data_IF_901846432889
#
_entry.id   IF_901846432889
#
_cell.length_a   1.000
_cell.length_b   1.000
_cell.length_c   1.000
_cell.angle_alpha   90.00
_cell.angle_beta   90.00
_cell.angle_gamma   90.00
#
_symmetry.space_group_name_H-M   'P 1'
#
loop_
_entity.id
_entity.type
_entity.pdbx_description
1 polymer ?
#
# COMPACT_ATOMS: atom_id res chain seq x y z
N UNK A 1 -18.57 34.03 15.49
CA UNK A 1 -18.01 32.82 15.18
C UNK A 1 -18.55 31.81 14.51
N UNK A 2 -18.56 32.24 13.33
CA UNK A 2 -18.93 31.87 11.96
C UNK A 2 -17.81 31.46 11.09
N UNK A 3 -16.85 32.36 11.22
CA UNK A 3 -15.59 32.34 10.24
C UNK A 3 -14.96 31.43 9.85
N UNK A 4 -14.76 30.59 10.91
CA UNK A 4 -14.36 29.25 11.16
C UNK A 4 -15.16 28.03 10.31
N UNK A 5 -16.02 28.14 10.21
CA UNK A 5 -16.86 26.80 10.00
C UNK A 5 -16.68 26.65 8.46
N UNK A 6 -16.77 27.79 7.63
CA UNK A 6 -16.55 27.48 6.33
C UNK A 6 -15.52 26.91 5.66
N UNK A 7 -13.78 26.93 6.39
CA UNK A 7 -12.51 26.59 6.08
C UNK A 7 -12.95 24.92 7.15
N UNK A 8 -13.99 24.60 7.38
CA UNK A 8 -13.82 23.40 7.84
C UNK A 8 -14.99 22.33 7.23
N UNK A 9 -16.01 23.05 6.64
CA UNK A 9 -17.14 22.32 5.79
C UNK A 9 -16.11 22.20 4.47
N UNK A 10 -15.49 23.23 3.80
CA UNK A 10 -14.60 22.60 3.02
C UNK A 10 -13.81 21.61 2.96
N UNK A 11 -13.19 21.43 3.87
CA UNK A 11 -12.10 20.48 4.32
C UNK A 11 -12.90 19.24 4.26
N UNK A 12 -14.09 19.27 4.75
CA UNK A 12 -14.72 17.78 4.99
C UNK A 12 -15.53 17.39 3.67
N UNK A 13 -15.53 18.43 2.55
CA UNK A 13 -16.58 18.25 1.44
C UNK A 13 -15.18 17.63 0.36
N UNK A 14 -14.02 18.37 0.28
CA UNK A 14 -12.71 18.04 -0.33
C UNK A 14 -12.54 16.28 0.08
N UNK A 15 -12.24 15.89 1.77
CA UNK A 15 -12.45 14.70 2.16
C UNK A 15 -13.07 13.69 1.23
N UNK A 16 -14.42 14.33 1.21
CA UNK A 16 -15.87 13.23 0.20
C UNK A 16 -15.51 12.91 -0.77
N UNK A 17 -15.12 14.07 -1.79
CA UNK A 17 -15.29 14.14 -3.03
C UNK A 17 -13.69 13.26 -3.67
N UNK A 18 -12.67 13.47 -2.33
CA UNK A 18 -11.32 12.86 -2.69
C UNK A 18 -11.90 11.12 -2.53
N UNK A 19 -12.28 10.61 -1.69
CA UNK A 19 -12.92 9.28 -0.83
C UNK A 19 -13.91 8.33 -2.16
N UNK A 20 -14.92 9.40 -2.56
CA UNK A 20 -15.57 8.87 -3.80
C UNK A 20 -14.89 8.81 -5.00
N UNK A 21 -13.75 9.50 -5.20
CA UNK A 21 -12.97 9.60 -6.77
C UNK A 21 -12.00 8.40 -7.01
N UNK A 22 -12.01 7.61 -5.71
CA UNK A 22 -10.76 6.78 -5.97
C UNK A 22 -10.89 5.70 -6.63
N UNK A 23 -10.49 6.14 -7.93
CA UNK A 23 -10.35 5.27 -9.14
C UNK A 23 -9.74 3.82 -8.95
N UNK A 24 -10.76 2.64 -8.76
CA UNK A 24 -9.93 1.23 -8.32
C UNK A 24 -8.66 1.57 -8.99
N UNK A 25 -7.49 1.18 -8.78
CA UNK A 25 -6.08 1.45 -9.05
C UNK A 25 -6.02 -0.15 -9.67
N UNK A 26 -5.72 -0.91 -11.34
CA UNK A 26 -5.88 -1.97 -11.33
C UNK A 26 -4.86 -2.05 -11.07
N UNK A 27 -4.40 -2.72 -9.78
CA UNK A 27 -3.06 -3.27 -9.37
C UNK A 27 -2.79 -5.21 -10.05
N UNK A 28 -1.87 -5.86 -10.16
CA UNK A 28 -1.35 -6.69 -10.35
C UNK A 28 -1.59 -7.43 -8.95
N UNK A 29 -2.32 -8.27 -9.01
CA UNK A 29 -2.42 -8.88 -7.11
C UNK A 29 -1.82 -9.80 -6.69
N UNK A 30 -0.50 -10.36 -8.43
CA UNK A 30 0.18 -11.17 -8.00
C UNK A 30 0.09 -12.61 -6.86
N UNK A 31 -1.21 -13.02 -7.23
CA UNK A 31 -1.62 -14.22 -5.95
C UNK A 31 -2.46 -14.30 -4.82
N UNK A 32 -2.25 -12.69 -4.07
CA UNK A 32 -3.24 -11.76 -3.03
C UNK A 32 -4.97 -12.48 -3.66
N UNK A 33 -5.24 -13.26 -3.29
CA UNK A 33 -6.57 -13.61 -2.95
C UNK A 33 -7.49 -12.88 -1.96
N UNK A 34 -8.20 -12.55 -2.02
CA UNK A 34 -9.71 -11.97 -0.87
C UNK A 34 -10.22 -10.75 -1.57
N UNK A 35 -11.77 -10.75 -1.04
CA UNK A 35 -12.50 -9.35 -1.63
C UNK A 35 -13.03 -9.13 -0.54
N UNK A 36 -12.28 -8.99 1.34
CA UNK A 36 -12.61 -8.56 2.42
C UNK A 36 -12.63 -7.25 2.67
N UNK A 37 -13.53 -6.19 3.40
CA UNK A 37 -12.88 -5.11 3.73
C UNK A 37 -11.20 -4.67 3.95
N UNK A 38 -10.58 -5.73 4.83
CA UNK A 38 -9.46 -5.70 4.90
C UNK A 38 -8.15 -5.66 3.99
N UNK A 39 -8.79 -6.40 3.19
CA UNK A 39 -7.94 -6.93 2.05
C UNK A 39 -8.14 -5.51 1.27
N UNK A 40 -8.88 -4.69 0.70
CA UNK A 40 -9.06 -3.76 0.16
C UNK A 40 -8.18 -2.71 0.31
N UNK A 41 -8.34 -2.41 2.11
CA UNK A 41 -7.50 -1.15 2.35
C UNK A 41 -6.11 -1.40 2.46
N UNK A 42 -5.20 -2.86 2.31
CA UNK A 42 -4.08 -3.25 2.55
C UNK A 42 -3.90 -3.16 0.74
N UNK A 43 -4.53 -3.35 -0.34
CA UNK A 43 -3.83 -2.99 -1.54
C UNK A 43 -4.48 -1.66 -1.55
N UNK A 44 -4.80 -0.85 -1.51
CA UNK A 44 -4.94 0.55 -1.23
C UNK A 44 -3.71 1.07 -0.90
N UNK A 45 -3.09 0.50 0.02
CA UNK A 45 -1.78 0.87 0.81
C UNK A 45 -0.55 0.18 -0.72
N UNK A 46 -0.76 -0.48 -0.93
CA UNK A 46 0.00 -1.34 -1.86
C UNK A 46 -0.30 -0.45 -3.10
N UNK A 47 -0.76 -0.06 -3.78
CA UNK A 47 -1.43 0.99 -4.67
C UNK A 47 -0.31 2.44 -4.59
N UNK A 48 -0.48 3.16 -3.23
CA UNK A 48 -0.28 4.13 -2.77
C UNK A 48 1.55 3.94 -2.80
N UNK A 49 1.78 2.80 -2.07
CA UNK A 49 3.24 2.57 -2.30
C UNK A 49 3.87 2.31 -3.47
N UNK A 50 3.52 1.62 -4.37
CA UNK A 50 4.03 1.49 -5.64
C UNK A 50 4.53 2.57 -6.24
N UNK A 51 3.62 3.79 -6.29
CA UNK A 51 4.00 4.91 -7.36
C UNK A 51 4.82 5.97 -6.79
N UNK A 52 5.98 5.45 -4.92
CA UNK A 52 6.56 6.51 -4.96
C UNK A 52 7.38 5.64 -4.60
N UNK A 53 8.76 6.07 -4.15
CA UNK A 53 10.17 5.67 -4.39
C UNK A 53 11.04 5.56 -2.38
N UNK A 54 9.43 5.75 -1.73
CA UNK A 54 10.13 5.77 -0.48
C UNK A 54 10.25 4.47 -0.29
N UNK A 55 10.69 4.11 1.31
CA UNK A 55 11.00 2.98 1.61
C UNK A 55 9.77 2.62 2.52
N UNK A 56 8.83 1.24 2.37
CA UNK A 56 7.77 0.71 2.63
C UNK A 56 7.81 -0.58 3.81
N UNK A 57 7.44 -0.33 4.76
CA UNK A 57 7.22 -0.67 6.39
C UNK A 57 6.17 -1.80 6.29
N UNK A 58 6.00 -3.48 6.05
CA UNK A 58 4.46 -4.12 5.54
C UNK A 58 5.06 -5.26 7.39
N UNK A 59 3.71 -4.53 8.02
CA UNK A 59 4.04 -5.60 9.22
C UNK A 59 2.76 -7.04 8.96
N UNK A 60 2.83 -7.28 10.10
CA UNK A 60 1.12 -8.55 10.24
C UNK A 60 1.89 -10.21 11.00
N UNK A 61 1.36 -10.56 11.27
CA UNK A 61 1.52 -12.01 11.68
C UNK A 61 1.98 -12.95 10.85
N UNK A 62 2.57 -13.83 11.55
CA UNK A 62 3.25 -14.80 10.66
C UNK A 62 2.14 -15.52 9.55
N UNK A 63 2.96 -16.10 8.40
CA UNK A 63 1.88 -16.52 7.45
C UNK A 63 0.94 -15.77 6.67
N UNK A 64 0.74 -14.25 7.27
CA UNK A 64 0.02 -13.49 6.56
C UNK A 64 -0.42 -12.98 4.95
N UNK A 65 0.86 -13.58 4.68
CA UNK A 65 1.46 -13.38 3.32
C UNK A 65 2.58 -12.38 2.69
N UNK A 66 2.94 -11.28 3.69
CA UNK A 66 3.60 -10.23 3.82
C UNK A 66 4.68 -10.20 2.19
N UNK A 67 5.03 -11.09 2.41
CA UNK A 67 6.08 -11.17 0.69
C UNK A 67 5.20 -11.27 0.04
N UNK A 68 3.87 -11.47 -0.39
CA UNK A 68 3.08 -11.34 -1.49
C UNK A 68 2.69 -9.87 -1.84
N UNK A 69 2.84 -8.98 -0.46
CA UNK A 69 2.36 -7.39 -0.45
C UNK A 69 3.68 -6.67 -1.10
N UNK A 70 4.87 -7.44 -0.65
CA UNK A 70 6.21 -6.68 -0.92
C UNK A 70 6.60 -6.98 -2.72
N UNK A 71 6.38 -8.04 -3.05
CA UNK A 71 6.36 -8.46 -4.77
C UNK A 71 5.02 -7.39 -5.37
N UNK A 72 4.06 -7.35 -4.75
CA UNK A 72 2.76 -6.67 -5.40
C UNK A 72 3.39 -4.94 -5.84
N UNK A 73 4.08 -4.46 -4.87
CA UNK A 73 4.64 -3.52 -4.89
C UNK A 73 5.51 -3.22 -5.65
N UNK A 74 6.51 -4.09 -5.97
CA UNK A 74 7.19 -4.01 -6.74
C UNK A 74 6.68 -4.24 -8.40
N UNK A 75 6.56 -5.43 -8.31
CA UNK A 75 5.28 -5.41 -9.73
C UNK A 75 4.72 -4.56 -10.04
N UNK A 76 3.85 -3.34 -9.27
CA UNK A 76 3.14 -2.16 -9.41
C UNK A 76 3.75 -0.79 -9.96
N UNK A 77 4.83 -1.24 -9.35
CA UNK A 77 6.39 0.27 -9.70
C UNK A 77 6.68 0.75 -11.02
N UNK A 78 7.24 1.85 -10.84
CA UNK A 78 8.24 1.68 -12.10
C UNK A 78 9.76 1.21 -12.06
N UNK A 79 9.77 0.48 -10.59
CA UNK A 79 10.92 -0.53 -10.97
C UNK A 79 10.58 -2.03 -11.26
N UNK A 80 9.25 -2.49 -11.41
CA UNK A 80 9.07 -3.82 -11.68
C UNK A 80 10.14 -4.50 -12.47
N UNK A 81 10.61 -3.52 -13.91
CA UNK A 81 11.27 -4.86 -14.95
C UNK A 81 13.19 -4.61 -13.95
N UNK A 82 12.99 -4.25 -13.07
CA UNK A 82 13.99 -4.53 -11.86
C UNK A 82 14.23 -5.61 -11.47
N UNK A 83 15.63 -6.27 -10.79
CA UNK A 83 15.29 -7.43 -9.76
C UNK A 83 14.66 -7.08 -8.67
N UNK A 84 13.95 -8.27 -8.12
CA UNK A 84 13.61 -7.87 -7.09
C UNK A 84 14.31 -9.46 -6.42
N UNK A 85 15.12 -8.61 -5.31
CA UNK A 85 15.79 -9.17 -3.88
C UNK A 85 15.40 -9.36 -2.87
N UNK A 86 14.56 -10.69 -2.79
CA UNK A 86 14.92 -11.22 -1.33
C UNK A 86 15.38 -11.35 -0.40
N UNK A 87 15.74 -10.88 0.76
CA UNK A 87 16.59 -11.29 1.78
C UNK A 87 15.84 -11.85 3.17
N UNK A 88 16.22 -13.32 3.74
CA UNK A 88 15.26 -13.56 4.60
C UNK A 88 16.96 -13.21 6.04
N UNK A 89 16.63 -12.01 6.90
CA UNK A 89 17.12 -11.92 7.61
C UNK A 89 17.27 -13.11 8.89
N UNK A 90 17.12 -14.23 9.36
CA UNK A 90 16.64 -14.75 9.83
C UNK A 90 17.47 -15.55 9.71
N UNK A 91 17.64 -16.24 8.65
CA UNK A 91 18.76 -17.35 7.85
C UNK A 91 19.94 -16.83 7.05
N UNK A 92 20.35 -15.46 8.04
CA UNK A 92 21.83 -14.55 8.11
C UNK A 92 22.43 -15.17 9.43
N UNK A 93 23.67 -15.88 9.29
CA UNK A 93 24.25 -15.85 10.70
C UNK A 93 25.03 -14.41 11.43
N UNK A 94 25.20 -14.18 12.61
CA UNK A 94 25.71 -12.75 13.23
C UNK A 94 27.38 -12.65 12.90
N UNK A 95 27.91 -13.44 12.73
CA UNK A 95 29.14 -13.91 12.30
C UNK A 95 29.41 -13.58 11.15
N UNK A 96 29.28 -11.90 10.66
CA UNK A 96 29.91 -11.58 9.41
C UNK A 96 31.20 -11.15 9.46
#
# INVERSE_FOLDING_TARGET
>A
MEEVSLPILRALEYRKEKLATREPVSLNRLGIVGNSHAIQCSLDEVAKASVTTASVLITGETGTGKELFALAIHDNSKRAAGAFVAVDCGAIPESL
#
